data_IF_691534164848
#
_entry.id   IF_691534164848
#
_cell.length_a   1.000
_cell.length_b   1.000
_cell.length_c   1.000
_cell.angle_alpha   90.00
_cell.angle_beta   90.00
_cell.angle_gamma   90.00
#
_symmetry.space_group_name_H-M   'P 1'
#
loop_
_entity.id
_entity.type
_entity.pdbx_description
1 polymer ?
#
# COMPACT_ATOMS: atom_id res chain seq x y z
N UNK A 1 -23.92 -40.75 -37.75
CA UNK A 1 -22.85 -40.58 -37.05
C UNK A 1 -21.74 -42.41 -37.23
N UNK A 2 -22.34 -43.01 -36.93
CA UNK A 2 -21.40 -44.36 -36.89
C UNK A 2 -20.83 -44.69 -38.10
N UNK A 3 -21.91 -44.90 -38.58
CA UNK A 3 -21.61 -45.32 -40.14
C UNK A 3 -20.83 -43.84 -40.77
N UNK A 4 -21.11 -42.82 -40.74
CA UNK A 4 -20.17 -42.09 -41.58
C UNK A 4 -18.74 -41.90 -40.83
N UNK A 5 -18.45 -42.08 -39.71
CA UNK A 5 -17.33 -42.49 -39.08
C UNK A 5 -16.44 -44.12 -39.64
N UNK A 6 -17.05 -44.91 -40.02
CA UNK A 6 -16.85 -46.46 -40.15
C UNK A 6 -16.39 -46.08 -41.70
N UNK A 7 -16.85 -45.10 -42.58
CA UNK A 7 -16.82 -44.64 -43.94
C UNK A 7 -15.63 -43.95 -43.77
N UNK A 8 -15.19 -43.20 -42.97
CA UNK A 8 -14.05 -42.25 -42.72
C UNK A 8 -13.02 -42.72 -42.99
N UNK A 9 -13.12 -43.91 -41.74
CA UNK A 9 -12.28 -44.93 -41.50
C UNK A 9 -11.83 -45.93 -42.54
N UNK A 10 -12.44 -46.20 -43.05
CA UNK A 10 -12.19 -47.27 -44.69
C UNK A 10 -11.33 -46.61 -45.83
N UNK A 11 -11.69 -45.22 -45.52
CA UNK A 11 -11.44 -44.15 -46.71
C UNK A 11 -9.37 -43.31 -46.14
N UNK A 12 -9.37 -43.89 -45.13
CA UNK A 12 -8.42 -43.80 -44.22
C UNK A 12 -7.48 -45.11 -44.26
N UNK A 13 -7.55 -46.23 -45.21
CA UNK A 13 -7.21 -47.41 -45.44
C UNK A 13 -6.99 -48.32 -44.17
N UNK A 14 -7.69 -47.79 -42.70
CA UNK A 14 -7.63 -48.76 -41.74
C UNK A 14 -8.88 -50.15 -42.20
N UNK A 15 -8.31 -51.39 -41.49
CA UNK A 15 -8.70 -52.51 -41.85
C UNK A 15 -9.57 -52.56 -41.50
N UNK A 16 -10.84 -53.68 -42.30
CA UNK A 16 -12.13 -53.67 -42.12
C UNK A 16 -12.62 -54.35 -40.99
N UNK A 17 -11.93 -54.92 -40.71
CA UNK A 17 -12.36 -55.74 -39.19
C UNK A 17 -12.29 -54.85 -37.62
N UNK A 18 -11.10 -53.17 -37.84
CA UNK A 18 -11.23 -52.43 -37.16
C UNK A 18 -12.55 -51.17 -37.57
N UNK A 19 -12.98 -51.31 -38.81
CA UNK A 19 -13.94 -50.06 -39.17
C UNK A 19 -15.02 -50.16 -38.50
N UNK A 20 -15.29 -51.27 -37.90
CA UNK A 20 -16.85 -51.64 -36.87
C UNK A 20 -16.85 -50.64 -35.88
N UNK A 21 -17.23 -49.90 -35.86
CA UNK A 21 -17.85 -49.26 -34.64
C UNK A 21 -19.30 -49.57 -34.00
N UNK A 22 -19.03 -50.28 -32.99
CA UNK A 22 -20.27 -51.20 -32.43
C UNK A 22 -20.69 -49.70 -32.09
N UNK A 23 -22.31 -49.74 -31.68
CA UNK A 23 -23.17 -48.80 -30.83
C UNK A 23 -22.72 -49.17 -29.92
N UNK A 24 -21.94 -47.75 -29.20
CA UNK A 24 -22.13 -47.60 -27.51
C UNK A 24 -23.29 -48.68 -27.00
N UNK A 25 -22.82 -49.66 -25.93
CA UNK A 25 -23.71 -50.12 -25.09
C UNK A 25 -24.24 -49.31 -23.79
N UNK A 26 -25.52 -49.25 -23.37
CA UNK A 26 -25.73 -48.54 -22.23
C UNK A 26 -24.53 -48.52 -21.13
N UNK A 27 -24.00 -49.80 -20.65
CA UNK A 27 -22.66 -49.58 -19.94
C UNK A 27 -21.54 -49.36 -20.26
N UNK A 28 -20.93 -49.28 -21.67
CA UNK A 28 -19.80 -48.34 -22.43
C UNK A 28 -20.26 -47.10 -21.88
N UNK A 29 -21.82 -46.29 -21.95
CA UNK A 29 -21.43 -45.11 -22.29
C UNK A 29 -21.93 -44.59 -20.67
N UNK A 30 -22.17 -45.38 -19.64
CA UNK A 30 -21.70 -45.24 -18.09
C UNK A 30 -20.55 -44.74 -18.44
N UNK A 31 -19.67 -45.87 -18.35
CA UNK A 31 -18.08 -45.88 -17.94
C UNK A 31 -17.75 -44.54 -18.85
N UNK A 32 -18.00 -43.80 -20.18
CA UNK A 32 -17.86 -42.74 -20.75
C UNK A 32 -17.77 -41.84 -20.04
N UNK A 33 -19.19 -41.52 -19.51
CA UNK A 33 -19.87 -40.32 -18.67
C UNK A 33 -19.09 -40.32 -17.48
N UNK A 34 -19.30 -41.55 -16.85
CA UNK A 34 -18.27 -41.47 -15.04
C UNK A 34 -16.47 -41.02 -15.88
N UNK A 35 -15.71 -41.29 -16.63
CA UNK A 35 -14.55 -41.18 -17.17
C UNK A 35 -14.54 -39.60 -17.95
N UNK A 36 -15.29 -39.15 -18.67
CA UNK A 36 -15.74 -37.54 -18.50
C UNK A 36 -15.82 -36.74 -17.98
N UNK A 37 -16.47 -37.24 -16.46
CA UNK A 37 -17.06 -35.96 -15.43
C UNK A 37 -15.51 -36.26 -13.84
N UNK A 38 -14.90 -37.51 -14.48
CA UNK A 38 -13.17 -37.48 -13.99
C UNK A 38 -12.61 -36.68 -14.60
N UNK A 39 -12.12 -36.75 -15.98
CA UNK A 39 -11.69 -36.19 -16.59
C UNK A 39 -11.46 -34.43 -16.43
N UNK A 40 -13.38 -33.66 -16.23
CA UNK A 40 -13.59 -32.42 -16.47
C UNK A 40 -13.11 -31.81 -14.95
N UNK A 41 -12.94 -33.03 -13.52
CA UNK A 41 -12.75 -32.53 -12.38
C UNK A 41 -11.15 -32.44 -12.33
N UNK A 42 -10.61 -33.25 -13.22
CA UNK A 42 -9.40 -33.06 -13.19
C UNK A 42 -8.79 -31.59 -13.81
N UNK A 43 -9.34 -31.75 -14.87
CA UNK A 43 -8.74 -30.33 -15.94
C UNK A 43 -9.57 -29.07 -14.78
N UNK A 44 -10.34 -29.30 -14.42
CA UNK A 44 -10.89 -28.28 -13.58
C UNK A 44 -9.73 -27.54 -12.32
N UNK A 45 -9.19 -29.02 -11.61
CA UNK A 45 -8.39 -28.71 -10.59
C UNK A 45 -6.86 -28.16 -11.25
N UNK A 46 -6.41 -28.41 -12.28
CA UNK A 46 -5.21 -28.01 -13.06
C UNK A 46 -5.64 -26.56 -13.03
N UNK A 47 -6.61 -25.72 -13.67
CA UNK A 47 -6.99 -24.28 -14.12
C UNK A 47 -6.72 -23.69 -12.72
N UNK A 48 -7.51 -24.33 -11.63
CA UNK A 48 -7.51 -23.16 -10.41
C UNK A 48 -6.15 -22.88 -9.79
N UNK A 49 -5.51 -23.85 -10.45
CA UNK A 49 -4.03 -24.13 -9.47
C UNK A 49 -2.85 -23.18 -10.30
N UNK A 50 -3.34 -22.19 -11.54
CA UNK A 50 -2.05 -21.78 -11.83
C UNK A 50 -2.01 -20.41 -11.30
N UNK A 51 -0.64 -19.80 -11.03
CA UNK A 51 -0.22 -19.21 -9.83
C UNK A 51 0.00 -18.03 -10.69
N UNK A 52 -0.68 -16.90 -10.94
CA UNK A 52 -0.04 -15.73 -11.96
C UNK A 52 1.13 -14.94 -10.95
N UNK A 53 2.16 -14.34 -11.86
CA UNK A 53 3.10 -13.79 -11.85
C UNK A 53 2.54 -12.23 -11.03
N UNK A 54 3.12 -12.04 -9.26
CA UNK A 54 2.31 -11.20 -8.55
C UNK A 54 1.30 -11.70 -7.80
N UNK A 55 0.93 -12.84 -7.63
CA UNK A 55 0.91 -13.70 -6.48
C UNK A 55 1.27 -14.13 -5.22
N UNK A 56 1.74 -12.94 -4.05
CA UNK A 56 2.26 -13.49 -2.90
C UNK A 56 2.16 -14.27 -1.72
N UNK A 57 0.65 -14.90 -2.37
CA UNK A 57 0.03 -15.98 -1.12
C UNK A 57 0.50 -17.67 -1.51
N UNK A 58 1.17 -17.81 -2.38
CA UNK A 58 1.22 -18.86 -3.02
C UNK A 58 2.53 -19.17 -3.47
N UNK A 59 3.26 -20.28 -3.05
CA UNK A 59 4.80 -20.65 -3.61
C UNK A 59 4.47 -21.47 -5.17
N UNK A 60 5.24 -20.12 -5.99
CA UNK A 60 5.23 -20.36 -7.62
C UNK A 60 5.91 -22.20 -8.01
N UNK A 61 6.94 -22.12 -7.10
CA UNK A 61 7.41 -23.68 -7.25
C UNK A 61 6.57 -24.87 -6.94
N UNK A 62 5.57 -24.83 -5.61
CA UNK A 62 4.83 -26.52 -5.35
C UNK A 62 3.51 -25.84 -5.37
N UNK A 63 3.01 -24.40 -5.69
CA UNK A 63 1.76 -23.86 -5.73
C UNK A 63 0.51 -24.08 -4.43
N UNK A 64 1.20 -24.39 -3.39
CA UNK A 64 1.31 -24.56 -1.85
C UNK A 64 0.97 -22.96 -1.02
N UNK A 65 -0.15 -22.91 -0.64
CA UNK A 65 -0.06 -21.37 0.27
C UNK A 65 0.67 -21.21 1.14
N UNK A 66 0.68 -20.10 1.34
CA UNK A 66 1.62 -19.02 2.44
C UNK A 66 1.72 -20.15 3.80
N UNK A 67 0.17 -19.87 3.80
CA UNK A 67 -0.33 -20.44 5.21
C UNK A 67 0.67 -22.47 5.42
N UNK A 68 0.87 -22.78 4.48
CA UNK A 68 1.43 -24.71 4.54
C UNK A 68 2.88 -24.08 5.10
N UNK A 69 3.77 -22.86 5.22
CA UNK A 69 5.01 -22.86 5.80
C UNK A 69 5.10 -21.81 6.67
N UNK A 70 5.87 -22.24 7.80
CA UNK A 70 6.35 -21.74 9.11
C UNK A 70 7.56 -20.48 8.43
N UNK A 71 7.62 -20.85 7.77
CA UNK A 71 8.76 -20.03 6.78
C UNK A 71 8.26 -19.03 5.76
N UNK A 72 8.64 -17.91 6.21
CA UNK A 72 7.77 -16.57 5.26
C UNK A 72 8.30 -16.85 3.42
N UNK A 73 7.62 -16.95 2.73
CA UNK A 73 8.10 -16.89 1.04
C UNK A 73 8.71 -16.10 0.73
N UNK A 74 10.05 -16.46 0.37
CA UNK A 74 10.73 -15.47 -0.49
C UNK A 74 10.67 -14.92 -1.62
N UNK A 75 11.24 -13.68 -2.53
CA UNK A 75 11.06 -13.14 -3.74
C UNK A 75 11.66 -13.80 -4.30
N UNK A 76 11.97 -13.87 -5.56
CA UNK A 76 12.86 -14.29 -6.89
C UNK A 76 13.72 -12.85 -6.54
N UNK A 77 14.90 -12.87 -6.48
CA UNK A 77 16.23 -12.12 -6.68
C UNK A 77 16.29 -11.53 -7.68
N UNK A 78 15.75 -11.36 -8.38
CA UNK A 78 15.98 -11.12 -9.89
C UNK A 78 14.39 -10.24 -10.31
N UNK A 79 13.64 -10.61 -10.44
CA UNK A 79 12.14 -10.23 -10.73
C UNK A 79 11.56 -9.77 -9.22
N UNK A 80 11.40 -10.10 -8.33
CA UNK A 80 10.69 -10.04 -6.97
C UNK A 80 9.03 -10.33 -7.35
N UNK A 81 8.48 -10.42 -8.77
CA UNK A 81 7.31 -10.67 -8.69
C UNK A 81 7.13 -12.50 -8.67
N UNK A 82 7.75 -13.11 -8.21
CA UNK A 82 7.20 -14.83 -8.43
C UNK A 82 8.02 -15.22 -6.36
N UNK A 83 7.37 -15.88 -5.82
CA UNK A 83 7.53 -15.80 -4.30
C UNK A 83 8.13 -17.58 -4.64
N UNK A 84 8.60 -18.24 -3.45
CA UNK A 84 9.22 -19.96 -3.03
C UNK A 84 9.52 -19.98 -1.70
N UNK A 85 8.90 -21.32 -1.45
CA UNK A 85 9.51 -21.45 0.28
C UNK A 85 10.40 -21.97 0.27
N UNK A 86 11.57 -21.89 -0.89
CA UNK A 86 12.96 -22.58 -0.36
C UNK A 86 13.52 -22.55 -2.12
N UNK A 87 14.61 -22.72 -2.15
CA UNK A 87 16.01 -22.86 -3.04
C UNK A 87 15.40 -23.88 -3.68
N UNK A 88 15.30 -24.81 -3.28
CA UNK A 88 14.46 -26.22 -4.26
C UNK A 88 13.31 -25.89 -4.80
N UNK A 89 12.49 -25.28 -4.53
CA UNK A 89 11.14 -24.65 -5.28
C UNK A 89 11.35 -23.91 -6.39
N UNK A 90 12.55 -23.22 -6.23
CA UNK A 90 12.87 -22.01 -6.83
C UNK A 90 13.79 -22.61 -8.44
N UNK A 91 14.25 -23.70 -8.04
CA UNK A 91 15.37 -23.92 -8.94
C UNK A 91 14.64 -24.48 -10.11
N UNK A 92 13.29 -25.54 -9.25
CA UNK A 92 12.36 -26.80 -9.76
C UNK A 92 11.29 -25.71 -10.72
N UNK A 93 11.18 -24.45 -10.50
CA UNK A 93 10.49 -23.17 -11.15
C UNK A 93 11.19 -23.00 -12.15
N UNK A 94 12.48 -22.61 -12.05
CA UNK A 94 13.34 -21.89 -13.34
C UNK A 94 13.32 -21.99 -14.38
N UNK A 95 13.40 -23.16 -15.36
CA UNK A 95 13.11 -23.73 -16.42
C UNK A 95 12.44 -23.31 -16.94
N UNK A 96 11.03 -23.18 -16.31
CA UNK A 96 9.55 -22.02 -16.96
C UNK A 96 10.14 -20.47 -16.36
N UNK A 97 10.26 -20.00 -15.20
CA UNK A 97 10.46 -18.74 -14.78
C UNK A 97 11.31 -18.04 -15.50
N UNK A 98 12.53 -18.69 -16.05
CA UNK A 98 13.90 -17.71 -16.77
C UNK A 98 12.79 -17.11 -17.60
N UNK A 99 12.18 -17.52 -18.40
CA UNK A 99 11.88 -16.96 -20.11
C UNK A 99 11.09 -15.69 -19.78
N UNK A 100 10.28 -15.48 -18.35
CA UNK A 100 9.39 -14.29 -17.88
C UNK A 100 9.89 -13.51 -16.76
N UNK A 101 11.56 -14.17 -16.38
CA UNK A 101 12.11 -13.77 -15.16
C UNK A 101 12.93 -12.45 -15.62
N UNK A 102 12.29 -11.19 -15.66
CA UNK A 102 13.05 -9.74 -16.10
C UNK A 102 12.94 -9.03 -14.34
N UNK A 103 14.22 -8.16 -14.50
CA UNK A 103 14.71 -7.35 -13.10
C UNK A 103 13.19 -6.65 -13.57
N UNK A 104 12.63 -5.89 -12.40
CA UNK A 104 11.57 -4.68 -12.41
C UNK A 104 12.06 -4.08 -13.30
N UNK A 105 11.30 -3.01 -14.06
CA UNK A 105 11.88 -1.86 -14.65
C UNK A 105 12.50 -0.97 -13.82
N UNK A 106 13.50 -0.25 -14.00
CA UNK A 106 13.52 0.42 -12.79
C UNK A 106 12.53 1.54 -12.83
N UNK A 107 12.02 1.33 -11.46
CA UNK A 107 11.24 2.48 -11.42
C UNK A 107 12.31 3.89 -10.97
N UNK A 108 11.54 4.66 -12.54
CA UNK A 108 12.33 5.95 -12.75
C UNK A 108 12.84 6.73 -10.84
N UNK A 109 13.71 6.97 -10.87
CA UNK A 109 14.47 7.36 -9.37
C UNK A 109 14.02 8.63 -9.14
N UNK A 110 12.33 8.97 -9.25
CA UNK A 110 11.63 9.99 -9.05
C UNK A 110 11.47 10.22 -7.62
N UNK A 111 11.95 11.91 -7.57
CA UNK A 111 11.19 12.51 -6.38
C UNK A 111 9.38 12.28 -5.73
N UNK A 112 9.24 12.03 -4.79
CA UNK A 112 7.96 11.96 -4.31
C UNK A 112 6.96 12.62 -4.81
N UNK A 113 7.16 14.05 -5.09
CA UNK A 113 6.37 15.36 -6.18
C UNK A 113 6.41 15.00 -7.31
N UNK A 114 7.52 14.56 -7.64
CA UNK A 114 7.53 14.18 -9.27
C UNK A 114 6.61 12.86 -10.14
N UNK A 115 7.13 11.80 -8.72
CA UNK A 115 6.13 10.57 -8.96
C UNK A 115 4.54 11.22 -8.33
N UNK A 116 3.90 11.67 -7.80
CA UNK A 116 2.51 11.97 -7.21
C UNK A 116 2.14 12.34 -8.37
N UNK A 117 2.67 13.18 -8.92
CA UNK A 117 2.48 14.27 -10.25
C UNK A 117 2.33 13.71 -11.89
N UNK A 118 3.50 12.73 -12.06
CA UNK A 118 3.87 12.28 -13.21
C UNK A 118 2.92 10.20 -13.33
N UNK A 119 3.04 9.82 -11.88
CA UNK A 119 2.53 8.45 -12.22
C UNK A 119 1.22 8.05 -11.46
N UNK A 120 1.98 8.24 -10.57
CA UNK A 120 0.23 8.42 -9.57
C UNK A 120 -0.79 8.59 -10.14
N UNK A 121 -1.79 9.42 -10.85
CA UNK A 121 -2.60 9.43 -12.02
C UNK A 121 -2.76 8.37 -12.79
N UNK A 122 -1.45 7.76 -13.61
CA UNK A 122 -1.59 6.84 -14.46
C UNK A 122 -2.04 5.35 -13.88
N UNK A 123 -1.99 5.14 -12.57
CA UNK A 123 -2.30 3.86 -12.07
C UNK A 123 -3.60 3.80 -11.83
N UNK A 124 -4.23 2.61 -11.93
CA UNK A 124 -5.88 2.67 -11.52
C UNK A 124 -6.14 2.50 -10.28
N UNK A 125 -5.06 1.78 -9.05
CA UNK A 125 -4.69 1.73 -7.93
C UNK A 125 -4.45 3.13 -6.96
N UNK A 126 -3.76 3.87 -8.00
CA UNK A 126 -3.37 5.07 -6.66
C UNK A 126 -4.53 5.64 -7.70
N UNK A 127 -5.23 5.78 -8.47
CA UNK A 127 -6.60 6.76 -8.79
C UNK A 127 -7.86 6.17 -8.03
N UNK A 128 -7.89 5.03 -7.85
CA UNK A 128 -8.76 4.85 -6.36
C UNK A 128 -8.66 5.09 -5.11
N UNK A 129 -7.60 5.36 -5.29
CA UNK A 129 -7.43 5.91 -3.68
C UNK A 129 -7.32 7.33 -3.79
N UNK A 130 -6.93 8.20 -4.86
CA UNK A 130 -7.21 9.45 -4.81
C UNK A 130 -8.56 9.63 -4.65
N UNK A 131 -9.47 9.04 -5.35
CA UNK A 131 -10.70 9.21 -5.46
C UNK A 131 -11.48 9.18 -4.28
N UNK A 132 -10.89 7.86 -3.37
CA UNK A 132 -11.43 7.93 -1.55
C UNK A 132 -10.95 8.74 -0.97
N UNK A 133 -9.76 9.37 -0.72
CA UNK A 133 -9.69 10.42 -0.80
C UNK A 133 -10.27 11.80 -1.17
N UNK A 134 -10.98 12.05 -1.76
CA UNK A 134 -11.93 13.05 -2.70
C UNK A 134 -10.76 14.18 -2.71
N UNK A 135 -9.56 13.44 -3.28
CA UNK A 135 -8.62 14.88 -3.94
C UNK A 135 -8.73 15.05 -5.78
N UNK A 136 -9.01 16.26 -5.98
CA UNK A 136 -9.52 16.77 -7.39
C UNK A 136 -8.29 16.93 -8.11
N UNK A 137 -8.55 15.63 -8.98
CA UNK A 137 -6.79 15.49 -9.83
C UNK A 137 -6.92 16.78 -10.86
N UNK A 138 -8.36 17.69 -10.71
CA UNK A 138 -8.04 18.80 -11.57
C UNK A 138 -7.19 19.72 -10.66
N UNK A 139 -7.53 20.03 -9.58
CA UNK A 139 -6.39 20.63 -8.13
C UNK A 139 -5.03 20.02 -8.43
N UNK A 140 -4.57 20.23 -9.31
CA UNK A 140 -3.05 19.73 -9.15
C UNK A 140 -1.84 20.37 -8.40
N UNK A 141 -2.59 21.86 -8.00
CA UNK A 141 -1.71 22.63 -7.55
C UNK A 141 -1.48 22.38 -5.89
N UNK A 142 -1.91 21.86 -5.55
CA UNK A 142 -1.64 21.02 -3.82
C UNK A 142 -0.16 20.79 -3.73
N UNK A 143 0.47 20.16 -4.43
CA UNK A 143 1.74 19.22 -4.40
C UNK A 143 1.15 17.91 -3.60
N UNK A 144 2.20 17.76 -2.72
CA UNK A 144 1.70 16.25 -1.86
C UNK A 144 1.28 16.65 -0.80
N UNK A 145 1.35 17.79 -0.05
CA UNK A 145 0.45 18.37 0.97
C UNK A 145 -0.60 17.68 1.29
N UNK A 146 -1.94 17.74 0.62
CA UNK A 146 -2.93 17.93 1.17
C UNK A 146 -3.27 16.23 0.65
N UNK A 147 -2.44 15.56 -0.15
CA UNK A 147 -2.68 14.02 -0.16
C UNK A 147 -2.45 13.52 0.89
N UNK A 148 -0.63 13.64 1.55
CA UNK A 148 -0.69 13.34 2.92
C UNK A 148 -1.56 13.35 4.09
N UNK A 149 -1.75 14.58 3.81
CA UNK A 149 -3.09 14.79 5.28
C UNK A 149 -4.32 14.01 5.56
N UNK A 150 -4.36 14.14 4.30
CA UNK A 150 -5.92 12.99 3.71
C UNK A 150 -5.62 11.57 4.40
N UNK A 151 -4.78 10.84 3.52
CA UNK A 151 -4.05 9.69 4.06
C UNK A 151 -4.20 9.64 5.78
N UNK A 152 -3.45 10.31 6.56
CA UNK A 152 -3.16 10.74 7.98
C UNK A 152 -4.54 10.70 8.53
N UNK A 153 -5.44 11.87 7.94
CA UNK A 153 -6.97 11.94 8.39
C UNK A 153 -7.96 11.02 8.67
N UNK A 154 -7.47 10.09 7.57
CA UNK A 154 -8.63 8.97 6.83
C UNK A 154 -8.05 7.65 7.70
N UNK A 155 -6.97 7.46 8.35
CA UNK A 155 -6.43 6.50 9.24
C UNK A 155 -5.36 5.45 7.76
N UNK A 156 -5.51 5.56 6.90
CA UNK A 156 -5.59 4.96 5.23
C UNK A 156 -3.82 4.93 4.72
N UNK A 157 -2.54 6.04 5.93
CA UNK A 157 -1.50 6.39 5.72
C UNK A 157 -0.85 5.16 6.16
N UNK A 158 -0.79 3.84 5.31
CA UNK A 158 0.51 2.80 5.22
C UNK A 158 1.00 2.61 4.63
N UNK A 159 2.01 2.24 4.76
CA UNK A 159 3.38 1.97 3.75
C UNK A 159 3.22 1.86 2.25
N UNK A 160 1.82 1.21 2.27
CA UNK A 160 1.78 0.63 1.12
C UNK A 160 1.19 1.50 0.20
N UNK A 161 -0.13 2.57 0.94
CA UNK A 161 -0.32 3.71 0.24
C UNK A 161 0.21 4.84 -0.16
N UNK A 162 1.39 5.33 0.84
CA UNK A 162 2.24 6.06 0.57
C UNK A 162 3.05 5.76 -0.66
N UNK A 163 3.90 4.32 -0.83
CA UNK A 163 4.09 3.67 -1.53
C UNK A 163 3.35 4.21 -2.92
N UNK A 164 2.29 3.87 -3.01
CA UNK A 164 1.41 3.93 -3.80
C UNK A 164 1.14 5.58 -4.49
N UNK A 165 1.21 6.29 -3.94
CA UNK A 165 0.67 7.64 -4.44
C UNK A 165 2.12 8.43 -4.23
N UNK A 166 2.88 8.51 -3.26
CA UNK A 166 4.47 9.06 -3.79
C UNK A 166 5.81 8.12 -4.28
N UNK A 167 5.29 7.13 -4.74
CA UNK A 167 6.58 6.48 -4.73
C UNK A 167 7.35 5.76 -3.67
N UNK A 168 8.63 4.87 -4.28
CA UNK A 168 9.16 3.81 -3.42
C UNK A 168 10.00 4.70 -2.11
N UNK A 169 10.26 6.10 -2.96
CA UNK A 169 11.21 6.86 -2.02
C UNK A 169 10.50 7.99 -0.72
N UNK A 170 8.70 7.29 -0.49
CA UNK A 170 8.34 8.81 0.00
C UNK A 170 9.01 8.84 1.37
N UNK A 171 9.52 7.95 2.16
CA UNK A 171 9.94 8.06 3.14
C UNK A 171 11.58 9.01 3.55
N UNK A 172 11.84 8.97 2.01
CA UNK A 172 13.36 10.21 2.19
C UNK A 172 12.56 11.17 1.89
N UNK A 173 11.64 11.74 0.75
CA UNK A 173 11.46 13.04 0.61
C UNK A 173 10.32 13.33 1.97
N UNK A 174 9.53 12.61 1.92
CA UNK A 174 8.30 13.05 2.72
C UNK A 174 8.27 12.44 4.03
N UNK A 175 8.73 11.48 4.67
CA UNK A 175 8.98 10.62 6.11
C UNK A 175 8.82 11.85 6.95
N UNK A 176 9.95 12.45 7.08
CA UNK A 176 9.67 13.80 8.42
C UNK A 176 8.38 15.04 8.32
N UNK A 177 7.87 15.00 7.06
CA UNK A 177 6.87 15.26 6.80
C UNK A 177 5.30 14.57 7.47
N UNK A 178 4.95 13.54 6.66
CA UNK A 178 4.25 12.22 7.12
C UNK A 178 4.19 12.17 8.77
N UNK A 179 5.46 12.30 9.23
CA UNK A 179 5.66 12.05 10.93
C UNK A 179 4.79 13.21 11.35
N UNK A 180 5.31 14.05 10.99
CA UNK A 180 5.02 15.52 11.60
C UNK A 180 2.96 15.68 11.63
N UNK A 181 2.56 15.29 10.48
CA UNK A 181 1.62 15.77 10.26
C UNK A 181 0.74 14.10 10.78
N UNK A 182 0.82 13.33 11.00
CA UNK A 182 0.71 12.22 11.97
C UNK A 182 0.62 12.60 13.40
N UNK A 183 1.24 12.97 13.91
CA UNK A 183 1.33 13.55 15.32
C UNK A 183 0.11 14.64 15.64
N UNK A 184 0.12 15.77 14.67
CA UNK A 184 -0.65 16.95 14.74
C UNK A 184 -1.91 16.06 14.67
N UNK A 185 -2.48 15.08 14.00
CA UNK A 185 -3.38 14.49 13.78
C UNK A 185 -4.29 13.63 15.22
N UNK A 186 -2.94 13.31 15.42
CA UNK A 186 -3.28 12.56 17.11
C UNK A 186 -3.27 13.18 18.18
N UNK A 187 -2.82 14.67 17.87
CA UNK A 187 -2.85 15.37 19.56
C UNK A 187 -3.83 15.82 19.14
N UNK A 188 -5.30 16.13 18.19
CA UNK A 188 -6.29 16.90 18.22
C UNK A 188 -6.03 18.19 18.59
N UNK A 189 -4.99 18.88 18.17
CA UNK A 189 -4.55 20.42 18.35
C UNK A 189 -6.15 21.33 18.58
N UNK A 190 -6.02 22.48 19.50
CA UNK A 190 -7.15 23.07 20.08
C UNK A 190 -7.45 24.02 18.69
N UNK A 191 -9.13 25.01 18.75
CA UNK A 191 -9.00 26.20 17.85
C UNK A 191 -7.67 27.00 18.52
N UNK A 192 -7.07 28.34 17.71
CA UNK A 192 -6.61 28.83 18.23
C UNK A 192 -4.98 28.66 17.62
N UNK A 193 -4.30 27.24 17.30
CA UNK A 193 -3.28 26.70 17.04
C UNK A 193 -3.01 26.72 15.71
N UNK A 194 -1.54 27.16 15.14
CA UNK A 194 -1.35 26.96 14.12
C UNK A 194 -1.67 25.36 13.14
N UNK A 195 -1.30 24.27 14.07
CA UNK A 195 -2.05 23.26 13.38
C UNK A 195 -3.27 22.56 13.29
N UNK A 196 -4.12 23.36 14.05
CA UNK A 196 -5.85 23.28 14.13
C UNK A 196 -6.47 24.40 12.81
N UNK A 197 -5.72 25.49 12.71
CA UNK A 197 -5.80 26.38 11.52
C UNK A 197 -5.64 25.45 9.83
N UNK A 198 -4.47 25.17 10.12
CA UNK A 198 -3.74 24.34 8.56
C UNK A 198 -4.93 23.01 8.29
N UNK A 199 -5.14 22.23 9.80
CA UNK A 199 -6.23 21.22 9.57
C UNK A 199 -7.35 21.54 8.86
N UNK A 200 -8.12 22.64 9.70
CA UNK A 200 -9.36 22.78 9.22
C UNK A 200 -9.32 23.80 7.53
N UNK A 201 -8.42 23.67 7.38
CA UNK A 201 -8.57 24.70 5.83
C UNK A 201 -8.11 23.42 4.74
N UNK A 202 -7.70 22.66 5.12
CA UNK A 202 -7.12 21.02 4.11
C UNK A 202 -8.49 20.16 4.87
N UNK A 203 -9.15 20.35 5.31
CA UNK A 203 -10.46 19.53 5.94
C UNK A 203 -11.83 19.77 4.61
N UNK A 204 -11.93 18.10 3.97
CA UNK A 204 -12.85 18.05 3.38
C UNK A 204 -13.86 17.51 4.89
N UNK A 205 -14.89 18.39 4.98
CA UNK A 205 -15.82 18.06 5.90
C UNK A 205 -16.80 16.50 5.82
N UNK A 206 -17.03 16.52 4.27
CA UNK A 206 -16.92 14.91 4.14
C UNK A 206 -15.93 14.06 4.49
N UNK A 207 -15.32 14.34 4.25
CA UNK A 207 -13.95 12.68 4.68
C UNK A 207 -14.65 12.36 6.20
N UNK A 208 -14.81 11.43 6.68
CA UNK A 208 -14.91 10.99 8.06
C UNK A 208 -13.17 10.86 8.30
N UNK A 209 -12.88 11.41 9.77
CA UNK A 209 -11.99 11.46 10.36
C UNK A 209 -11.42 10.53 11.72
N UNK A 210 -10.71 9.32 10.95
CA UNK A 210 -10.62 7.82 11.56
C UNK A 210 -8.54 8.07 11.40
N UNK A 211 -8.30 8.70 12.06
CA UNK A 211 -6.55 8.44 12.59
C UNK A 211 -6.16 7.35 12.94
N UNK A 212 -5.42 6.57 12.15
CA UNK A 212 -4.87 5.17 12.92
C UNK A 212 -4.44 5.40 14.28
N UNK A 213 -4.03 4.65 15.02
CA UNK A 213 -3.51 4.77 16.43
C UNK A 213 -2.22 5.09 16.69
N UNK A 214 -1.57 5.51 17.50
CA UNK A 214 -0.22 5.97 17.26
C UNK A 214 0.47 4.82 17.51
N UNK A 215 1.61 4.58 17.24
CA UNK A 215 2.99 3.45 17.53
C UNK A 215 3.28 3.48 18.34
N UNK A 216 4.00 2.85 19.30
CA UNK A 216 5.11 3.47 20.52
C UNK A 216 6.02 4.93 20.03
N UNK A 217 6.65 4.28 19.12
CA UNK A 217 7.40 5.74 18.81
C UNK A 217 6.75 6.86 18.50
N UNK A 218 5.65 6.94 17.86
CA UNK A 218 5.21 8.13 17.64
C UNK A 218 4.03 8.42 19.68
N UNK A 219 3.95 7.72 20.24
CA UNK A 219 3.67 7.57 21.81
C UNK A 219 4.44 8.62 22.48
N UNK A 220 5.78 8.05 22.30
CA UNK A 220 7.17 8.86 22.62
C UNK A 220 7.09 10.22 22.35
N UNK A 221 6.78 10.46 21.42
CA UNK A 221 7.07 11.93 20.51
C UNK A 221 5.78 12.28 20.99
N UNK A 222 5.32 11.79 20.94
CA UNK A 222 3.80 12.60 21.68
C UNK A 222 4.08 13.28 23.55
N UNK A 223 4.53 11.80 24.07
CA UNK A 223 5.02 12.51 25.20
C UNK A 223 5.80 13.59 25.51
N UNK A 224 7.18 13.68 24.61
CA UNK A 224 8.37 14.89 24.73
C UNK A 224 7.79 15.64 24.09
N UNK A 225 6.40 15.90 23.13
CA UNK A 225 5.94 17.61 22.63
C UNK A 225 5.39 17.67 23.95
N UNK A 226 4.50 16.86 24.48
CA UNK A 226 3.38 17.66 25.83
C UNK A 226 4.68 18.17 26.90
N UNK A 227 5.78 17.10 26.84
CA UNK A 227 6.80 18.06 28.12
C UNK A 227 6.89 19.23 27.79
N UNK A 228 7.67 19.42 26.53
CA UNK A 228 8.02 20.80 25.60
C UNK A 228 6.54 21.61 26.11
N UNK A 229 5.57 21.38 25.32
CA UNK A 229 4.41 22.27 26.09
C UNK A 229 4.10 22.68 26.67
N UNK A 230 4.52 21.82 28.13
CA UNK A 230 4.13 22.31 29.85
C UNK A 230 5.37 23.63 30.13
N UNK A 231 6.47 23.06 29.51
CA UNK A 231 7.61 23.89 29.81
C UNK A 231 7.27 25.32 29.16
N UNK A 232 6.74 25.19 27.88
CA UNK A 232 6.46 26.58 26.99
C UNK A 232 5.18 27.34 28.06
N UNK A 233 4.42 26.82 28.39
CA UNK A 233 3.70 27.23 29.57
C UNK A 233 3.98 28.02 30.76
N UNK A 234 5.12 27.29 31.61
CA UNK A 234 5.95 27.59 32.84
C UNK A 234 5.96 28.76 32.34
N UNK A 235 7.29 28.76 30.89
CA UNK A 235 8.15 30.10 30.96
C UNK A 235 7.52 31.57 30.20
N UNK A 236 6.39 31.32 29.37
CA UNK A 236 6.10 32.19 29.41
C UNK A 236 4.44 32.67 28.99
N UNK A 237 4.18 31.86 30.08
CA UNK A 237 2.60 32.01 29.95
C UNK A 237 1.67 31.15 29.00
N UNK A 238 0.23 30.80 29.25
CA UNK A 238 -0.71 30.43 28.71
C UNK A 238 -1.05 31.21 27.88
N UNK A 239 -0.71 31.16 25.86
CA UNK A 239 -1.75 32.25 24.86
C UNK A 239 -0.52 32.62 24.51
N UNK A 240 0.58 32.72 24.95
CA UNK A 240 1.64 33.86 24.58
C UNK A 240 2.72 32.68 24.05
N UNK A 241 2.96 34.10 23.02
CA UNK A 241 3.94 33.38 21.29
C UNK A 241 5.41 33.45 22.82
N UNK A 242 6.45 32.75 22.38
CA UNK A 242 7.68 32.56 23.04
C UNK A 242 8.85 33.93 22.30
N UNK A 243 9.53 34.21 23.05
CA UNK A 243 10.37 34.82 22.15
C UNK A 243 11.48 34.16 21.76
N UNK A 244 12.63 34.75 20.59
CA UNK A 244 14.06 33.73 20.42
C UNK A 244 14.46 33.54 22.16
N UNK A 245 14.61 34.42 22.87
CA UNK A 245 15.31 34.66 24.30
C UNK A 245 14.61 33.39 25.08
N UNK A 246 13.32 33.16 24.92
CA UNK A 246 12.14 32.21 25.74
C UNK A 246 12.53 30.59 24.80
N UNK A 247 12.94 30.84 23.73
CA UNK A 247 13.16 29.84 22.95
C UNK A 247 14.92 29.13 23.25
N UNK A 248 15.40 30.21 23.71
CA UNK A 248 16.95 29.84 23.85
C UNK A 248 16.57 29.18 25.22
N UNK A 249 16.35 29.75 26.41
CA UNK A 249 16.34 29.39 27.52
C UNK A 249 15.72 28.01 28.00
N UNK A 250 13.90 27.78 26.85
CA UNK A 250 13.72 26.67 27.16
C UNK A 250 14.22 25.48 26.64
N UNK A 251 15.42 25.60 25.62
CA UNK A 251 16.13 24.57 24.57
C UNK A 251 17.05 24.12 25.88
N UNK A 252 17.73 25.28 26.38
CA UNK A 252 18.42 25.08 27.47
C UNK A 252 18.50 24.15 28.73
N UNK A 253 17.23 24.49 29.08
CA UNK A 253 16.95 24.17 30.58
C UNK A 253 16.45 22.49 30.50
N UNK A 254 15.88 22.06 28.75
CA UNK A 254 15.73 20.26 28.85
C UNK A 254 16.85 19.86 28.89
N UNK A 255 17.33 20.19 27.54
CA UNK A 255 18.49 19.50 26.63
C UNK A 255 19.83 19.41 26.73
N UNK A 256 20.21 20.79 27.25
CA UNK A 256 21.64 21.32 27.53
C UNK A 256 22.32 21.38 26.32
N UNK A 257 23.35 20.70 25.98
CA UNK A 257 24.07 20.47 24.99
C UNK A 257 23.44 20.13 23.41
N UNK A 258 22.49 19.13 23.61
CA UNK A 258 21.84 18.28 22.72
C UNK A 258 20.59 18.94 21.96
N UNK A 259 20.63 20.19 22.14
CA UNK A 259 19.25 20.74 22.11
C UNK A 259 18.84 20.58 20.37
N UNK A 260 20.01 21.00 19.75
CA UNK A 260 20.18 20.52 18.49
C UNK A 260 19.18 20.38 17.27
N UNK A 261 19.31 18.86 17.72
CA UNK A 261 18.02 17.25 17.63
C UNK A 261 16.66 17.65 17.95
N UNK A 262 16.71 18.68 19.16
CA UNK A 262 14.99 19.03 19.68
C UNK A 262 14.46 20.11 19.01
N UNK A 263 14.93 20.52 18.44
CA UNK A 263 14.13 21.88 17.51
C UNK A 263 12.78 21.68 16.42
N UNK A 264 12.83 20.28 15.85
CA UNK A 264 11.64 19.74 15.51
C UNK A 264 10.06 19.65 16.58
N UNK A 265 11.02 19.19 17.70
CA UNK A 265 9.69 18.90 19.21
C UNK A 265 9.46 20.04 19.24
N UNK A 266 10.11 20.98 19.70
CA UNK A 266 9.79 22.50 19.72
C UNK A 266 8.51 23.03 18.54
N UNK A 267 8.75 22.99 17.31
CA UNK A 267 7.54 23.49 16.46
C UNK A 267 6.95 22.56 16.43
N UNK A 268 6.68 21.28 16.76
CA UNK A 268 5.61 20.56 16.90
C UNK A 268 4.85 21.17 18.28
N UNK A 269 5.64 20.95 19.72
CA UNK A 269 4.60 21.28 20.17
C UNK A 269 4.29 22.96 20.14
N UNK A 270 4.95 23.98 19.51
CA UNK A 270 4.27 25.43 19.16
C UNK A 270 2.90 25.43 18.40
N UNK A 271 3.19 24.39 17.54
CA UNK A 271 1.83 24.65 16.18
C UNK A 271 0.66 23.52 16.76
N UNK A 272 0.84 22.90 17.68
CA UNK A 272 -0.06 22.02 18.78
C UNK A 272 -0.64 22.75 19.85
N UNK A 273 -0.20 23.96 20.25
CA UNK A 273 -0.64 24.91 21.27
C UNK A 273 -1.20 26.03 20.71
N UNK A 274 -2.26 26.33 21.57
CA UNK A 274 -3.40 27.64 21.30
C UNK A 274 -2.36 28.80 21.56
N UNK A 275 -2.17 29.61 20.34
CA UNK A 275 -1.75 30.93 20.42
C UNK A 275 -2.56 31.81 19.69
N UNK A 276 -3.71 31.73 19.53
CA UNK A 276 -4.90 32.48 19.29
C UNK A 276 -5.01 32.68 17.68
N UNK A 277 -4.43 31.58 17.25
CA UNK A 277 -4.55 31.96 15.81
C UNK A 277 -5.90 32.50 15.42
N UNK A 278 -6.30 33.17 14.72
CA UNK A 278 -7.90 33.06 13.90
C UNK A 278 -7.92 32.24 13.26
N UNK A 279 -9.42 31.44 13.71
CA UNK A 279 -9.67 30.34 12.70
C UNK A 279 -10.76 30.83 11.57
N UNK A 280 -11.20 31.84 11.63
CA UNK A 280 -12.24 32.38 10.13
C UNK A 280 -11.60 33.72 9.97
N UNK A 281 -11.47 33.78 8.40
CA UNK A 281 -11.37 35.23 7.80
C UNK A 281 -10.61 35.13 6.55
N UNK A 282 -10.69 33.63 6.13
CA UNK A 282 -10.36 33.17 4.71
C UNK A 282 -11.61 32.86 4.14
N UNK A 283 -12.57 34.46 3.70
CA UNK A 283 -13.64 35.21 2.87
C UNK A 283 -13.11 34.09 1.58
N UNK A 284 -13.77 32.58 1.25
CA UNK A 284 -13.66 32.08 -0.57
C UNK A 284 -14.18 33.68 -1.02
N UNK A 285 -13.36 33.92 -2.11
CA UNK A 285 -13.31 35.09 -3.09
C UNK A 285 -14.06 34.36 -4.21
#
# INVERSE_FOLDING_TARGET
>A
MAHEIEEALKRHGVRPELCKVGVCTAKEREILEEARELLFSCLARVERDAVEPGDLTKCHGCRRKRECFFVPLKRCGRCKEVTYHSVKCQTKHWKKHKRTCRPPAATPDLAAHEYYMNKAFSDPKARALIDSLRIDAQQNSHGTGLPVHRLVATGQDTPENMRLLFGPRYEQDLGKYHLETRITYLFNAPPGSPSYAVKTSLHDHALVRAPRPATESEKKIMAEVREMQTLIRRTVGAGKIPSPADRQAILDNIYGREYSDKGHIYTLALSNMDQGVPTGGFRRV
#
